data_IF_869881980859
#
_entry.id   IF_869881980859
#
_cell.length_a   1.000
_cell.length_b   1.000
_cell.length_c   1.000
_cell.angle_alpha   90.00
_cell.angle_beta   90.00
_cell.angle_gamma   90.00
#
_symmetry.space_group_name_H-M   'P 1'
#
loop_
_entity.id
_entity.type
_entity.pdbx_description
1 polymer ?
#
# COMPACT_ATOMS: atom_id res chain seq x y z
N UNK A 1 10.24 1.34 -13.01
CA UNK A 1 9.12 1.58 -13.12
C UNK A 1 8.59 1.91 -11.80
N UNK A 2 7.71 3.31 -11.99
CA UNK A 2 7.49 3.74 -10.46
C UNK A 2 6.35 3.19 -10.06
N UNK A 3 6.51 2.98 -8.62
CA UNK A 3 5.89 2.60 -7.77
C UNK A 3 5.51 0.28 -7.53
N UNK A 4 6.30 -0.14 -8.41
CA UNK A 4 6.41 -2.03 -8.55
C UNK A 4 6.86 -2.00 -7.10
N UNK A 5 8.03 -1.58 -6.53
CA UNK A 5 8.41 -2.35 -5.22
C UNK A 5 7.11 -2.19 -4.40
N UNK A 6 6.69 -0.61 -4.29
CA UNK A 6 5.89 -0.30 -3.31
C UNK A 6 4.69 -0.74 -3.71
N UNK A 7 4.63 -1.35 -4.36
CA UNK A 7 2.95 -2.05 -4.62
C UNK A 7 3.32 -3.43 -3.91
N UNK A 8 4.13 -3.67 -4.33
CA UNK A 8 4.83 -5.41 -3.57
C UNK A 8 5.38 -5.43 -2.22
N UNK A 9 5.66 -4.32 -1.99
CA UNK A 9 5.98 -4.55 -0.57
C UNK A 9 4.71 -4.36 0.36
N UNK A 10 3.56 -3.59 0.02
CA UNK A 10 2.65 -3.07 0.05
C UNK A 10 1.83 -4.54 0.36
N UNK A 11 1.93 -5.36 -0.40
CA UNK A 11 1.17 -6.77 -1.19
C UNK A 11 1.82 -7.69 0.24
N UNK A 12 2.92 -7.95 0.35
CA UNK A 12 3.87 -8.48 1.28
C UNK A 12 3.81 -8.40 2.70
N UNK A 13 3.34 -6.90 2.53
CA UNK A 13 3.33 -6.72 4.51
C UNK A 13 2.12 -7.25 4.75
N UNK A 14 1.17 -7.01 3.59
CA UNK A 14 -0.48 -7.65 4.55
C UNK A 14 -0.24 -9.13 4.39
N UNK A 15 0.50 -10.36 3.53
CA UNK A 15 0.48 -11.32 3.82
C UNK A 15 1.51 -12.22 4.88
N UNK A 16 2.22 -11.28 5.66
CA UNK A 16 3.50 -11.57 6.41
C UNK A 16 2.14 -10.86 7.86
N UNK A 17 1.13 -9.97 7.68
CA UNK A 17 0.50 -9.69 8.90
C UNK A 17 -0.79 -11.36 9.62
N UNK A 18 -1.51 -11.66 8.10
CA UNK A 18 -2.45 -12.17 7.77
C UNK A 18 -2.20 -13.47 7.34
N UNK A 19 -1.39 -14.32 6.51
CA UNK A 19 -1.23 -15.22 5.71
C UNK A 19 -1.25 -16.13 6.93
N UNK A 20 -1.82 -17.53 6.82
CA UNK A 20 -1.27 -18.65 7.56
C UNK A 20 -0.40 -19.62 7.56
N UNK A 21 0.54 -19.32 6.44
CA UNK A 21 1.91 -20.04 6.13
C UNK A 21 2.97 -19.95 7.50
N UNK A 22 3.01 -21.21 8.39
CA UNK A 22 3.60 -21.56 9.25
C UNK A 22 5.59 -21.05 9.07
N UNK A 23 6.00 -20.09 9.39
CA UNK A 23 6.82 -19.74 9.87
C UNK A 23 7.34 -18.35 8.71
N UNK A 24 6.62 -18.43 8.09
CA UNK A 24 6.60 -17.29 7.00
C UNK A 24 5.33 -15.87 7.16
N UNK A 25 4.67 -16.30 8.05
CA UNK A 25 3.83 -15.33 8.56
C UNK A 25 3.74 -15.26 9.80
N UNK A 26 3.56 -13.96 10.63
CA UNK A 26 3.68 -13.99 11.90
C UNK A 26 1.73 -14.13 12.38
N UNK A 27 1.16 -14.28 11.43
CA UNK A 27 -0.62 -14.69 12.04
C UNK A 27 -1.28 -13.58 13.13
N UNK A 28 -0.72 -12.62 13.07
CA UNK A 28 -0.43 -11.54 14.30
C UNK A 28 -2.35 -11.00 13.94
N UNK A 29 -2.74 -10.82 12.88
CA UNK A 29 -3.98 -10.90 12.54
C UNK A 29 -4.86 -11.48 11.35
N UNK A 30 -4.91 -12.85 11.96
CA UNK A 30 -5.39 -14.25 10.82
C UNK A 30 -6.89 -14.40 9.98
N UNK A 31 -7.04 -13.97 9.02
CA UNK A 31 -8.22 -14.09 7.81
C UNK A 31 -7.96 -15.24 7.32
N UNK A 32 -9.23 -15.37 6.86
CA UNK A 32 -9.68 -16.32 5.62
C UNK A 32 -8.78 -16.63 4.51
N UNK A 33 -8.79 -16.90 3.19
CA UNK A 33 -7.87 -16.68 2.60
C UNK A 33 -8.44 -15.83 1.56
N UNK A 34 -9.56 -15.81 1.43
CA UNK A 34 -10.16 -14.89 0.60
C UNK A 34 -9.84 -13.21 0.98
N UNK A 35 -9.96 -13.51 2.21
CA UNK A 35 -9.17 -11.85 3.11
C UNK A 35 -7.94 -11.38 2.76
N UNK A 36 -7.12 -12.68 3.07
CA UNK A 36 -5.90 -12.29 2.87
C UNK A 36 -5.62 -12.23 1.50
N UNK A 37 -5.88 -12.98 0.14
CA UNK A 37 -5.24 -12.77 -0.72
C UNK A 37 -6.20 -11.35 -1.43
N UNK A 38 -7.49 -11.10 -1.13
CA UNK A 38 -7.66 -9.71 -1.44
C UNK A 38 -7.47 -8.72 -0.79
N UNK A 39 -6.72 -8.43 0.11
CA UNK A 39 -6.60 -7.56 1.14
C UNK A 39 -5.20 -7.00 0.84
N UNK A 40 -4.57 -8.35 0.17
CA UNK A 40 -3.10 -8.24 -0.66
C UNK A 40 -3.26 -7.10 -1.80
N UNK A 41 -4.04 -6.89 -2.34
CA UNK A 41 -4.18 -6.28 -3.62
C UNK A 41 -4.99 -4.96 -3.24
N UNK A 42 -5.43 -5.23 -2.28
CA UNK A 42 -5.87 -3.61 -1.47
C UNK A 42 -4.82 -2.94 -0.99
N UNK A 43 -4.09 -3.65 -0.35
CA UNK A 43 -2.63 -3.15 -0.03
C UNK A 43 -1.52 -3.02 -1.14
N UNK A 44 -0.97 -3.54 -2.10
CA UNK A 44 -0.71 -3.19 -3.11
C UNK A 44 -0.90 -1.77 -4.05
N UNK A 45 -2.30 -1.63 -3.80
CA UNK A 45 -3.21 -0.51 -4.46
C UNK A 45 -3.09 0.66 -3.50
N UNK A 46 -3.24 0.34 -2.05
CA UNK A 46 -2.88 1.50 -0.62
C UNK A 46 -1.15 1.93 -0.94
N UNK A 47 -0.30 1.37 -0.66
CA UNK A 47 1.01 1.53 -0.99
C UNK A 47 1.67 2.65 -2.08
N UNK A 48 0.62 2.74 -3.30
CA UNK A 48 0.58 3.59 -4.03
C UNK A 48 0.74 4.87 -4.09
N UNK A 49 -0.41 5.22 -3.06
CA UNK A 49 -0.93 6.52 -2.54
C UNK A 49 -0.34 7.55 -2.08
N UNK A 50 0.87 7.40 -1.34
CA UNK A 50 1.72 8.61 -0.74
C UNK A 50 2.50 9.29 -2.41
N UNK A 51 2.39 8.37 -3.67
CA UNK A 51 2.61 9.42 -4.70
C UNK A 51 1.91 9.80 -5.33
N UNK A 52 0.49 9.79 -5.01
CA UNK A 52 -0.66 10.68 -5.25
C UNK A 52 -0.12 12.15 -5.32
N UNK A 53 1.26 12.92 -4.88
CA UNK A 53 1.49 14.29 -4.60
C UNK A 53 2.24 14.38 -6.34
N UNK A 54 2.50 13.57 -6.93
CA UNK A 54 3.51 13.70 -8.25
C UNK A 54 2.68 13.47 -8.85
N UNK A 55 2.13 14.44 -9.99
CA UNK A 55 1.48 14.55 -11.51
C UNK A 55 2.07 13.58 -12.15
N UNK A 56 3.35 12.71 -12.34
CA UNK A 56 4.01 12.14 -13.13
C UNK A 56 3.78 10.68 -12.26
N UNK A 57 2.88 10.65 -11.51
CA UNK A 57 2.49 8.76 -10.55
C UNK A 57 1.83 8.02 -11.37
N UNK A 58 1.59 7.01 -11.22
CA UNK A 58 0.60 5.86 -12.17
C UNK A 58 -0.63 6.21 -11.76
N UNK A 59 -0.71 6.65 -10.36
CA UNK A 59 -2.20 7.10 -9.96
C UNK A 59 -2.69 8.57 -10.33
N UNK A 60 -1.55 9.26 -10.19
CA UNK A 60 -2.11 10.40 -11.09
C UNK A 60 -2.41 10.80 -12.45
N UNK A 61 -2.49 9.45 -13.01
CA UNK A 61 -2.99 8.84 -14.39
C UNK A 61 -4.15 8.46 -14.39
N UNK A 62 -4.69 8.20 -13.16
CA UNK A 62 -5.99 6.81 -13.27
C UNK A 62 -6.90 7.63 -13.83
N UNK A 63 -7.11 8.64 -13.34
CA UNK A 63 -8.55 9.63 -14.05
C UNK A 63 -8.05 10.67 -14.98
N UNK A 64 -7.87 11.23 -16.36
CA UNK A 64 -7.62 11.98 -17.03
C UNK A 64 -7.85 13.37 -16.51
N UNK A 65 -6.71 13.93 -16.55
CA UNK A 65 -6.89 15.34 -16.25
C UNK A 65 -7.21 15.45 -14.49
N UNK A 66 -7.91 14.62 -14.08
CA UNK A 66 -8.75 14.93 -12.32
C UNK A 66 -7.60 14.20 -11.87
N UNK A 67 -6.98 13.08 -11.78
CA UNK A 67 -6.05 12.87 -11.40
C UNK A 67 -5.01 13.63 -11.07
N UNK A 68 -4.72 14.38 -12.09
CA UNK A 68 -3.46 15.56 -12.50
C UNK A 68 -3.68 16.14 -11.91
N UNK A 69 -4.83 17.15 -11.18
CA UNK A 69 -5.13 17.97 -10.94
C UNK A 69 -5.03 17.91 -9.15
N UNK A 70 -5.94 16.53 -8.74
CA UNK A 70 -6.05 16.18 -7.11
C UNK A 70 -4.13 16.07 -7.04
N UNK A 71 -3.46 15.32 -8.10
CA UNK A 71 -2.17 15.06 -7.06
C UNK A 71 -1.38 16.47 -7.33
N UNK A 72 -1.29 17.68 -8.24
CA UNK A 72 -0.79 19.25 -7.73
C UNK A 72 -1.47 19.62 -6.65
N UNK A 73 -2.97 19.85 -6.32
CA UNK A 73 -3.43 20.20 -4.99
C UNK A 73 -2.92 19.67 -3.72
N UNK A 74 -2.65 17.81 -3.91
CA UNK A 74 -2.36 17.03 -3.04
C UNK A 74 -0.84 17.51 -2.51
N UNK A 75 -0.10 17.76 -3.44
CA UNK A 75 1.30 18.29 -3.74
C UNK A 75 1.89 19.56 -3.22
N UNK A 76 0.56 20.71 -3.82
CA UNK A 76 0.79 22.13 -3.04
C UNK A 76 0.37 22.00 -1.34
N UNK A 77 -0.57 21.07 -1.02
CA UNK A 77 -1.31 21.58 0.63
C UNK A 77 -0.13 20.48 1.38
N UNK A 78 0.39 19.69 0.80
CA UNK A 78 1.63 18.65 1.40
C UNK A 78 3.33 19.39 1.82
N UNK A 79 3.82 20.25 0.75
CA UNK A 79 4.41 20.73 0.77
C UNK A 79 5.56 20.46 -0.55
N UNK A 80 4.98 19.98 -1.41
CA UNK A 80 5.83 19.32 -2.70
C UNK A 80 5.94 17.58 -2.45
N UNK A 81 6.80 17.02 -3.32
CA UNK A 81 6.50 15.37 -3.08
C UNK A 81 7.59 14.83 -1.99
N UNK A 82 7.16 14.06 -1.19
CA UNK A 82 8.12 13.63 0.18
C UNK A 82 7.76 14.23 0.88
N UNK A 83 6.75 15.18 1.11
CA UNK A 83 6.65 15.80 2.61
C UNK A 83 4.83 15.48 2.71
N UNK A 84 4.20 16.06 3.01
CA UNK A 84 2.85 15.66 3.59
C UNK A 84 2.28 14.40 3.16
N UNK A 85 2.31 14.25 2.18
CA UNK A 85 1.69 12.54 1.30
C UNK A 85 2.95 11.98 1.88
N UNK A 86 3.74 11.20 2.18
CA UNK A 86 4.73 10.65 3.26
C UNK A 86 4.88 11.03 4.44
N UNK A 87 4.14 11.58 5.42
CA UNK A 87 4.23 11.11 6.62
C UNK A 87 3.23 10.73 7.46
N UNK A 88 3.55 10.31 9.07
CA UNK A 88 2.28 9.80 9.35
C UNK A 88 1.04 10.33 9.76
N UNK A 89 1.04 11.51 9.56
CA UNK A 89 -0.84 12.04 9.28
C UNK A 89 -1.36 11.89 8.12
N UNK A 90 -0.88 11.19 7.11
CA UNK A 90 -1.40 11.41 5.92
C UNK A 90 -1.41 10.22 5.65
N UNK A 91 -0.88 9.37 6.55
CA UNK A 91 -1.23 7.38 6.95
C UNK A 91 -2.80 7.78 7.83
N UNK A 92 -2.25 8.34 8.55
CA UNK A 92 -3.84 8.88 9.35
C UNK A 92 -5.28 9.14 8.81
N UNK A 93 -4.76 10.08 8.20
CA UNK A 93 -5.68 10.64 7.25
C UNK A 93 -6.47 9.58 6.31
N UNK A 94 -5.75 8.92 5.09
CA UNK A 94 -6.36 7.60 4.66
C UNK A 94 -7.05 6.44 5.35
N UNK A 95 -6.14 6.14 6.55
CA UNK A 95 -6.86 5.23 7.43
C UNK A 95 -8.43 5.99 7.73
N UNK A 96 -8.53 7.25 8.16
CA UNK A 96 -9.67 7.55 8.33
C UNK A 96 -10.69 8.03 7.35
N UNK A 97 -10.07 8.10 6.19
CA UNK A 97 -10.85 8.02 4.84
C UNK A 97 -10.97 6.94 4.23
N UNK A 98 -10.24 5.83 4.50
CA UNK A 98 -10.88 4.62 4.35
C UNK A 98 -11.88 3.64 5.46
N UNK A 99 -11.67 4.19 6.50
CA UNK A 99 -12.84 3.50 7.26
C UNK A 99 -14.16 4.59 7.66
N UNK A 100 -14.02 6.03 6.60
CA UNK A 100 -15.48 6.81 6.57
C UNK A 100 -16.05 6.18 5.24
N UNK A 101 -14.98 5.77 3.84
CA UNK A 101 -15.77 4.57 3.21
C UNK A 101 -16.29 3.78 3.29
N UNK A 102 -16.24 2.80 4.53
CA UNK A 102 -17.05 1.54 5.49
C UNK A 102 -18.30 2.34 5.62
N UNK A 103 -18.38 3.35 6.01
CA UNK A 103 -20.12 3.98 6.50
C UNK A 103 -21.13 4.12 5.30
N UNK A 104 -20.57 3.93 3.97
CA UNK A 104 -21.38 4.56 2.66
C UNK A 104 -21.87 2.86 2.47
N UNK A 105 -23.17 2.84 2.67
CA UNK A 105 -23.54 1.34 2.79
C UNK A 105 -24.81 1.71 2.06
N UNK A 106 -25.14 0.60 1.13
CA UNK A 106 -26.35 0.43 0.43
C UNK A 106 -27.04 -1.18 1.12
N UNK A 107 -28.61 -0.68 1.58
CA UNK A 107 -28.89 -2.37 1.98
C UNK A 107 -30.44 -2.36 0.41
N UNK A 108 -30.22 -3.87 0.29
CA UNK A 108 -30.80 -4.60 -0.93
C UNK A 108 -31.70 -5.51 0.15
N UNK A 109 -32.89 -6.30 -1.06
CA UNK A 109 -33.57 -7.43 -0.49
C UNK A 109 -32.84 -8.85 -0.89
N UNK A 110 -31.71 -8.40 -1.82
CA UNK A 110 -30.93 -10.10 -2.06
C UNK A 110 -29.43 -9.86 -1.35
N UNK A 111 -28.49 -8.64 -1.15
CA UNK A 111 -27.48 -8.55 -1.02
C UNK A 111 -27.39 -8.55 0.77
N UNK A 112 -28.18 -7.91 1.30
CA UNK A 112 -27.83 -7.36 2.65
C UNK A 112 -27.68 -5.79 2.75
N UNK A 113 -27.33 -5.75 3.99
CA UNK A 113 -26.47 -4.06 4.32
C UNK A 113 -24.92 -4.52 3.30
N UNK A 114 -24.54 -3.67 2.52
CA UNK A 114 -22.78 -4.18 2.40
C UNK A 114 -22.58 -2.62 2.16
N UNK A 115 -20.79 -2.27 2.42
CA UNK A 115 -20.43 -0.75 2.16
C UNK A 115 -20.46 -1.19 0.81
N UNK A 116 -20.92 0.43 -0.55
CA UNK A 116 -20.94 0.85 -1.46
C UNK A 116 -19.28 1.55 -1.64
N UNK A 117 -18.57 2.14 0.00
CA UNK A 117 -17.78 2.82 -0.25
C UNK A 117 -16.88 2.18 -0.24
N UNK A 118 -16.55 1.00 0.31
CA UNK A 118 -15.49 0.07 0.32
C UNK A 118 -15.71 -0.83 -1.06
N UNK A 119 -16.56 -0.76 -1.62
CA UNK A 119 -16.58 -1.29 -2.71
C UNK A 119 -15.24 -0.61 -4.22
N UNK A 120 -16.28 0.64 -3.93
CA UNK A 120 -15.73 1.57 -4.90
C UNK A 120 -14.18 1.53 -4.43
N UNK A 121 -13.33 2.11 -3.45
CA UNK A 121 -12.52 2.03 -3.07
C UNK A 121 -11.33 1.01 -3.65
N UNK A 122 -11.65 -0.31 -3.24
CA UNK A 122 -11.11 -1.77 -3.40
C UNK A 122 -11.57 -1.24 -4.73
N UNK A 123 -12.33 -1.22 -5.65
CA UNK A 123 -12.02 -0.96 -7.50
C UNK A 123 -11.11 -0.05 -7.33
N UNK A 124 -10.81 0.73 -7.10
CA UNK A 124 -9.73 2.09 -7.47
C UNK A 124 -8.82 2.00 -6.89
N UNK A 125 -7.83 0.99 -5.55
CA UNK A 125 -6.75 0.54 -4.82
C UNK A 125 -6.72 -0.62 -6.05
N UNK A 126 -7.16 -2.03 -6.33
CA UNK A 126 -7.33 -3.08 -7.13
C UNK A 126 -6.91 -2.32 -8.87
N UNK A 127 -7.30 -1.24 -9.28
CA UNK A 127 -7.29 -0.53 -10.18
C UNK A 127 -5.42 0.08 -10.47
N UNK A 128 -5.58 0.39 -9.23
CA UNK A 128 -3.55 1.18 -9.07
C UNK A 128 -2.88 0.20 -8.82
N UNK A 129 -3.11 -1.00 -8.18
CA UNK A 129 -2.10 -2.23 -8.17
C UNK A 129 -1.60 -3.03 -9.58
N UNK A 130 -2.85 -3.51 -10.63
CA UNK A 130 -2.90 -3.90 -11.91
C UNK A 130 -2.03 -3.20 -12.76
N UNK A 131 -2.51 -1.73 -12.61
CA UNK A 131 -1.54 -0.85 -13.47
C UNK A 131 -0.51 0.03 -13.45
N UNK A 132 0.25 -0.41 -12.04
CA UNK A 132 1.25 -0.26 -11.74
C UNK A 132 2.39 -1.03 -11.72
N UNK A 133 1.57 -2.56 -12.11
CA UNK A 133 2.69 -3.72 -12.60
C UNK A 133 2.61 -3.82 -13.40
N UNK A 134 2.12 -3.16 -14.32
CA UNK A 134 2.47 -3.41 -15.95
C UNK A 134 1.72 -4.66 -16.49
N UNK A 135 0.60 -5.14 -15.24
CA UNK A 135 -0.43 -6.17 -15.90
C UNK A 135 -1.46 -5.75 -16.78
N UNK A 136 -1.31 -4.37 -17.08
CA UNK A 136 -2.52 -3.99 -18.13
C UNK A 136 -2.10 -2.97 -18.76
N UNK A 137 -2.30 -3.27 -20.47
CA UNK A 137 -2.03 -1.85 -20.69
C UNK A 137 -3.00 -0.36 -20.85
N UNK A 138 -4.27 -0.94 -20.62
CA UNK A 138 -4.97 0.48 -20.24
C UNK A 138 -6.19 1.09 -18.71
N UNK A 139 -6.16 1.71 -18.99
CA UNK A 139 -6.71 2.62 -18.26
C UNK A 139 -8.25 1.84 -17.84
N UNK A 140 -8.98 1.72 -19.11
CA UNK A 140 -10.12 0.95 -19.18
C UNK A 140 -10.43 -0.44 -18.88
N UNK A 141 -9.51 -1.03 -18.47
CA UNK A 141 -9.05 -2.30 -18.60
C UNK A 141 -8.87 -2.63 -17.47
N UNK A 142 -8.15 -1.96 -16.65
CA UNK A 142 -8.00 -1.69 -14.66
C UNK A 142 -8.71 -1.62 -14.05
N UNK A 143 -9.94 0.17 -14.97
CA UNK A 143 -10.81 0.26 -13.72
C UNK A 143 -11.51 -0.88 -13.79
N UNK A 144 -12.35 -1.57 -14.91
CA UNK A 144 -13.04 -3.17 -15.48
C UNK A 144 -12.94 -4.02 -14.47
N UNK A 145 -11.46 -4.30 -14.41
CA UNK A 145 -10.61 -5.22 -13.48
C UNK A 145 -11.37 -4.99 -11.83
N UNK A 146 -11.19 -3.90 -11.84
CA UNK A 146 -11.11 -3.60 -10.28
C UNK A 146 -12.49 -2.89 -9.77
N UNK A 147 -13.39 -2.78 -10.95
CA UNK A 147 -14.88 -3.01 -10.73
C UNK A 147 -15.23 -3.98 -10.48
N UNK A 148 -14.98 -5.09 -11.26
CA UNK A 148 -15.20 -6.64 -10.94
C UNK A 148 -14.79 -6.96 -9.76
N UNK A 149 -13.37 -6.84 -9.26
CA UNK A 149 -12.74 -7.09 -8.18
C UNK A 149 -13.69 -6.83 -6.84
N UNK A 150 -14.01 -4.78 -6.79
CA UNK A 150 -14.84 -4.74 -6.03
C UNK A 150 -16.35 -5.10 -5.74
N UNK A 151 -17.01 -5.81 -6.50
CA UNK A 151 -18.31 -5.93 -6.52
C UNK A 151 -17.88 -7.53 -5.88
N UNK A 152 -16.87 -8.15 -6.45
CA UNK A 152 -16.53 -9.64 -5.92
C UNK A 152 -16.78 -9.87 -4.70
N UNK A 153 -15.56 -8.39 -4.07
CA UNK A 153 -15.18 -8.55 -2.74
C UNK A 153 -16.67 -8.62 -1.72
N UNK A 154 -17.56 -7.55 -2.18
CA UNK A 154 -19.05 -7.89 -1.26
C UNK A 154 -19.54 -8.45 -1.51
N UNK A 155 -19.51 -9.82 -2.96
CA UNK A 155 -20.28 -10.65 -3.26
C UNK A 155 -19.89 -11.79 -2.09
N UNK A 156 -18.36 -12.15 -1.58
CA UNK A 156 -17.80 -13.37 -0.92
C UNK A 156 -16.79 -13.14 0.00
N UNK A 157 -16.89 -12.00 0.46
CA UNK A 157 -16.35 -11.43 1.48
C UNK A 157 -16.76 -10.72 2.23
N UNK A 158 -18.60 -10.27 2.45
CA UNK A 158 -18.61 -9.28 3.17
C UNK A 158 -18.11 -8.49 4.54
N UNK A 159 -17.51 -9.79 5.14
CA UNK A 159 -16.86 -9.14 6.42
C UNK A 159 -15.96 -8.24 6.36
N UNK A 160 -15.16 -7.80 5.30
CA UNK A 160 -14.51 -7.22 4.80
C UNK A 160 -14.43 -5.88 4.60
N UNK A 161 -15.27 -5.45 5.40
CA UNK A 161 -15.80 -3.90 6.39
C UNK A 161 -14.33 -4.22 7.39
N UNK A 162 -14.69 -4.75 7.46
CA UNK A 162 -13.72 -5.39 9.19
C UNK A 162 -12.27 -4.78 9.09
N UNK A 163 -11.67 -4.89 7.57
CA UNK A 163 -10.27 -5.24 7.87
C UNK A 163 -9.96 -4.32 6.69
N UNK A 164 -10.87 -3.64 6.12
CA UNK A 164 -10.63 -2.85 4.71
C UNK A 164 -9.52 -1.31 5.33
N UNK A 165 -9.93 -0.66 6.16
CA UNK A 165 -9.13 0.13 6.36
C UNK A 165 -7.69 -0.27 6.87
N UNK A 166 -7.57 -1.14 7.60
CA UNK A 166 -6.47 -1.94 7.98
C UNK A 166 -5.38 -2.16 6.74
N UNK A 167 -5.73 -2.74 6.29
CA UNK A 167 -5.57 -2.84 4.57
C UNK A 167 -4.48 -1.90 4.26
N UNK A 168 -5.24 -1.10 3.99
CA UNK A 168 -5.16 0.66 3.44
C UNK A 168 -4.11 1.27 3.98
N UNK A 169 -4.07 0.98 5.56
CA UNK A 169 -3.21 1.82 6.09
C UNK A 169 -1.59 0.69 6.01
N UNK A 170 -1.80 -0.43 5.93
CA UNK A 170 -0.93 -1.40 6.19
C UNK A 170 0.07 -1.36 4.58
N UNK A 171 -1.05 -1.09 4.08
CA UNK A 171 -0.01 -0.73 2.50
C UNK A 171 0.54 0.58 2.40
N UNK A 172 -0.33 1.63 2.71
CA UNK A 172 0.48 3.10 2.90
C UNK A 172 1.94 2.80 3.49
N UNK A 173 1.88 2.70 4.81
CA UNK A 173 2.88 2.16 5.60
C UNK A 173 3.96 1.23 5.14
N UNK A 174 3.92 0.84 4.68
CA UNK A 174 4.52 -0.38 3.75
C UNK A 174 5.42 0.79 2.59
N UNK A 175 5.04 1.37 1.90
CA UNK A 175 5.66 2.34 1.37
C UNK A 175 6.07 3.52 1.62
N UNK A 176 6.13 3.81 2.94
CA UNK A 176 6.52 4.96 3.72
C UNK A 176 8.21 3.72 4.10
N UNK A 177 7.54 2.90 4.80
CA UNK A 177 8.61 1.98 5.02
C UNK A 177 9.67 1.84 3.76
N UNK A 178 9.30 1.77 2.73
CA UNK A 178 10.33 1.44 1.74
C UNK A 178 11.09 2.66 1.50
N UNK A 179 10.45 3.78 1.40
CA UNK A 179 11.03 5.36 1.39
C UNK A 179 11.73 5.61 2.37
N UNK A 180 11.59 5.22 3.73
CA UNK A 180 12.45 5.05 4.97
C UNK A 180 13.80 4.53 4.65
N UNK A 181 13.60 2.91 3.84
CA UNK A 181 14.43 2.23 4.04
C UNK A 181 15.82 2.74 2.62
N UNK A 182 15.51 3.65 1.94
CA UNK A 182 16.26 4.08 0.65
C UNK A 182 16.82 5.95 1.19
N UNK A 183 17.81 5.87 0.02
CA UNK A 183 18.46 7.32 0.13
C UNK A 183 17.55 8.66 0.18
N UNK A 184 16.08 7.73 -0.49
CA UNK A 184 14.95 9.32 0.06
C UNK A 184 14.65 9.67 1.06
N UNK A 185 14.31 8.68 1.66
CA UNK A 185 14.09 8.82 3.31
C UNK A 185 12.59 9.66 3.15
N UNK A 186 12.39 10.03 4.52
CA UNK A 186 10.77 10.60 4.88
C UNK A 186 11.40 11.76 5.23
N UNK A 187 10.18 13.14 5.33
CA UNK A 187 10.48 14.16 6.35
C UNK A 187 10.11 14.07 7.40
N UNK A 188 10.26 13.45 8.38
CA UNK A 188 10.14 12.85 9.24
C UNK A 188 8.94 12.44 10.29
N UNK A 189 9.13 12.10 12.08
CA UNK A 189 8.09 11.53 12.07
C UNK A 189 7.01 12.76 12.92
N UNK A 190 7.51 14.00 12.70
CA UNK A 190 7.21 15.31 13.45
C UNK A 190 5.96 16.09 11.97
N UNK A 191 6.62 15.82 10.85
CA UNK A 191 6.01 16.53 9.67
C UNK A 191 4.16 16.90 9.96
N UNK A 192 3.82 18.63 10.37
CA UNK A 192 4.95 19.48 9.28
C UNK A 192 6.02 20.40 10.27
N UNK A 193 6.17 19.82 11.57
CA UNK A 193 7.89 20.11 12.26
C UNK A 193 8.90 19.40 11.82
N UNK A 194 9.57 19.77 10.68
CA UNK A 194 10.46 19.23 10.36
C UNK A 194 11.89 19.62 11.59
N UNK A 195 11.97 18.51 12.57
CA UNK A 195 13.19 19.57 13.04
C UNK A 195 14.36 19.57 12.23
N UNK A 196 15.59 20.04 12.45
CA UNK A 196 17.15 19.76 11.64
C UNK A 196 17.98 19.02 12.73
N UNK A 197 18.96 18.20 12.53
CA UNK A 197 20.17 17.52 13.55
C UNK A 197 20.85 19.03 13.99
N UNK A 198 20.83 19.14 15.50
CA UNK A 198 21.70 20.26 15.92
C UNK A 198 23.25 19.91 14.81
N UNK A 199 23.99 21.24 15.05
CA UNK A 199 25.58 21.08 14.57
C UNK A 199 25.89 20.41 14.78
N UNK A 200 26.53 19.87 16.12
CA UNK A 200 27.27 19.01 16.70
C UNK A 200 27.08 17.44 16.14
N UNK A 201 25.52 17.02 16.27
CA UNK A 201 25.34 15.70 16.15
C UNK A 201 25.53 15.75 14.09
N UNK A 202 25.34 16.81 13.66
CA UNK A 202 25.86 16.47 11.67
C UNK A 202 27.27 16.21 11.55
N UNK A 203 27.72 15.87 12.60
CA UNK A 203 29.57 15.42 12.55
C UNK A 203 29.69 13.85 13.30
N UNK A 204 28.14 13.10 13.60
CA UNK A 204 28.19 12.33 13.97
C UNK A 204 28.03 11.14 12.55
N UNK A 205 28.73 10.34 12.35
CA UNK A 205 28.68 9.21 11.04
C UNK A 205 27.27 8.48 10.76
N UNK A 206 27.05 8.07 12.35
CA UNK A 206 25.71 7.47 11.83
C UNK A 206 24.45 8.47 11.94
N UNK A 207 24.48 9.22 12.93
CA UNK A 207 23.53 10.40 13.03
C UNK A 207 23.47 10.89 11.78
N UNK A 208 24.05 11.55 11.03
CA UNK A 208 24.25 12.29 9.75
C UNK A 208 23.46 11.45 8.56
N UNK A 209 23.59 10.19 8.74
CA UNK A 209 23.06 9.07 7.68
C UNK A 209 21.77 8.72 8.00
N UNK A 210 21.35 9.21 9.07
CA UNK A 210 19.56 8.49 9.75
C UNK A 210 19.17 9.88 9.53
N UNK A 211 19.45 11.07 10.10
CA UNK A 211 19.19 12.66 9.97
C UNK A 211 19.93 13.43 9.69
N UNK A 212 19.02 13.62 8.47
CA UNK A 212 19.64 14.55 7.74
C UNK A 212 19.93 15.94 8.00
N UNK A 213 20.62 16.99 7.20
CA UNK A 213 20.56 18.22 7.37
C UNK A 213 19.51 19.18 6.61
N UNK A 214 18.49 18.58 5.65
CA UNK A 214 17.22 18.59 5.04
C UNK A 214 16.37 18.53 6.40
N UNK A 215 16.47 17.72 7.45
CA UNK A 215 15.28 17.16 8.60
C UNK A 215 14.69 15.71 8.07
N UNK A 216 15.01 15.66 6.63
CA UNK A 216 14.55 14.53 6.33
C UNK A 216 15.72 13.04 7.59
N UNK A 217 14.50 11.84 7.42
CA UNK A 217 14.77 10.35 8.17
C UNK A 217 15.07 9.45 7.51
N UNK A 218 15.97 8.54 7.19
CA UNK A 218 16.43 7.42 6.58
C UNK A 218 17.19 6.44 7.36
N UNK A 219 16.76 5.02 7.17
CA UNK A 219 18.00 3.83 7.05
C UNK A 219 18.46 3.26 5.56
N UNK A 220 19.47 4.04 5.01
CA UNK A 220 19.60 3.57 3.93
C UNK A 220 20.20 2.12 3.51
N UNK A 221 19.68 1.31 3.70
CA UNK A 221 20.27 0.00 3.85
C UNK A 221 19.85 0.04 2.52
N UNK A 222 18.80 -0.04 1.52
CA UNK A 222 18.75 -0.38 0.13
C UNK A 222 19.55 0.84 -0.87
N UNK A 223 19.61 1.80 -0.23
CA UNK A 223 20.61 2.90 -0.88
C UNK A 223 19.98 3.46 -2.01
N UNK A 224 19.82 3.77 -2.87
CA UNK A 224 19.22 4.62 -3.79
C UNK A 224 17.84 3.95 -4.56
N UNK A 225 16.97 4.65 -4.95
CA UNK A 225 16.15 4.36 -5.82
C UNK A 225 16.14 3.53 -7.02
N UNK A 226 16.18 2.75 -7.28
CA UNK A 226 16.14 1.61 -8.40
C UNK A 226 17.89 1.05 -8.14
N UNK A 227 18.01 1.32 -6.75
CA UNK A 227 19.69 0.13 -7.11
C UNK A 227 19.32 -0.85 -6.80
N UNK A 228 20.62 -1.85 -6.84
CA UNK A 228 20.48 -3.36 -7.25
C UNK A 228 19.72 -3.74 -5.81
N UNK A 229 20.06 -3.33 -4.72
CA UNK A 229 19.43 -3.93 -3.45
C UNK A 229 18.17 -3.69 -3.33
N UNK A 230 17.63 -2.70 -3.97
CA UNK A 230 15.90 -2.51 -4.19
C UNK A 230 15.54 -3.38 -4.99
N UNK A 231 15.88 -3.51 -6.31
CA UNK A 231 15.52 -4.86 -7.04
C UNK A 231 15.53 -5.94 -6.58
N UNK A 232 16.76 -6.58 -5.96
CA UNK A 232 16.97 -7.45 -4.77
C UNK A 232 15.65 -7.97 -4.01
N UNK A 233 15.68 -7.17 -3.50
CA UNK A 233 14.43 -7.37 -2.14
C UNK A 233 12.84 -6.90 -2.82
N UNK A 234 12.54 -6.33 -4.16
CA UNK A 234 11.69 -6.70 -4.73
C UNK A 234 11.18 -7.71 -5.31
N UNK A 235 12.11 -8.29 -5.74
CA UNK A 235 12.07 -9.64 -6.27
C UNK A 235 12.24 -10.99 -5.21
N UNK A 236 13.07 -10.46 -3.79
CA UNK A 236 12.12 -11.72 -3.25
C UNK A 236 11.08 -11.01 -2.84
N UNK A 237 10.53 -10.47 -2.33
CA UNK A 237 8.80 -9.91 -2.01
C UNK A 237 8.01 -10.53 -2.68
N UNK A 238 8.33 -10.41 -4.21
CA UNK A 238 7.40 -10.75 -5.39
C UNK A 238 7.14 -12.29 -5.04
N UNK A 239 8.09 -13.04 -4.97
CA UNK A 239 8.57 -14.22 -5.03
C UNK A 239 7.43 -14.59 -3.70
N UNK A 240 7.53 -14.31 -2.34
CA UNK A 240 6.84 -14.08 -1.39
C UNK A 240 5.79 -13.78 -1.46
N UNK A 241 5.41 -13.11 -1.96
CA UNK A 241 4.00 -12.67 -2.69
C UNK A 241 2.99 -13.52 -3.13
N UNK A 242 4.14 -14.43 -4.10
CA UNK A 242 3.33 -15.55 -5.00
C UNK A 242 3.36 -16.65 -4.38
N UNK A 243 4.41 -17.10 -3.45
CA UNK A 243 4.48 -18.10 -2.55
C UNK A 243 3.00 -17.98 -1.19
N UNK A 244 2.88 -16.98 -1.05
CA UNK A 244 1.42 -16.71 -0.31
C UNK A 244 0.35 -16.65 -0.58
N UNK A 245 0.08 -15.93 -2.10
CA UNK A 245 -1.12 -16.01 -2.78
C UNK A 245 -1.81 -17.57 -3.47
N UNK A 246 -0.38 -18.39 -3.25
CA UNK A 246 -0.73 -20.24 -4.16
C UNK A 246 -0.80 -20.63 -2.85
N UNK A 247 -0.18 -20.17 -1.52
CA UNK A 247 -0.74 -21.34 -0.37
C UNK A 247 -2.43 -20.94 0.03
N UNK A 248 -2.36 -19.35 -0.08
CA UNK A 248 -3.71 -19.30 0.58
C UNK A 248 -5.07 -19.84 -0.44
N UNK A 249 -4.46 -20.01 -1.97
CA UNK A 249 -5.56 -20.39 -2.79
C UNK A 249 -5.63 -22.13 -2.72
N UNK A 250 -4.72 -22.34 -2.32
CA UNK A 250 -4.56 -24.08 -2.13
C UNK A 250 -5.51 -24.25 -1.05
N UNK A 251 -5.65 -23.45 0.31
CA UNK A 251 -6.21 -23.43 1.37
C UNK A 251 -7.93 -22.94 1.23
N UNK A 252 -7.94 -22.14 0.41
CA UNK A 252 -9.77 -22.25 -0.17
C UNK A 252 -10.32 -23.07 -0.75
N UNK A 253 -9.37 -23.86 -1.60
CA UNK A 253 -10.20 -25.53 -1.76
C UNK A 253 -9.78 -26.40 -0.76
N UNK A 254 -9.71 -26.33 0.45
CA UNK A 254 -9.33 -27.28 1.41
C UNK A 254 -8.06 -27.92 1.80
N UNK A 255 -7.14 -28.03 0.96
CA UNK A 255 -6.04 -28.73 1.29
C UNK A 255 -4.98 -27.58 1.69
N UNK A 256 -4.70 -28.25 3.55
CA UNK A 256 -4.02 -27.81 3.88
C UNK A 256 -2.42 -28.00 4.16
N UNK A 257 -1.51 -27.26 3.36
CA UNK A 257 -0.03 -27.31 2.70
C UNK A 257 0.60 -27.69 4.07
N UNK A 258 0.47 -27.58 5.13
CA UNK A 258 1.43 -27.90 6.26
C UNK A 258 0.78 -29.62 6.69
N UNK A 259 -0.12 -29.62 6.76
CA UNK A 259 0.20 -31.45 6.34
C UNK A 259 0.70 -32.30 5.40
N UNK A 260 1.46 -31.92 4.83
CA UNK A 260 1.72 -32.45 3.62
C UNK A 260 3.79 -32.45 3.89
N UNK A 261 3.87 -31.43 4.97
CA UNK A 261 5.63 -31.36 5.58
C UNK A 261 5.73 -31.58 6.66
#
# INVERSE_FOLDING_TARGET
MKGVNHATSGAAAWIAVTGAMPYLTSGAYPLDPVGVVAGSFICAGAALLPDADHHSATIAQSVPILGRLTAGAVGAVAGGHRYGAHSLIAAAAVGVGAWALTLLTLTTDRLGTFSVGMMIGSAALMCFAVKARDMVNSWLTAWSIGAVFGLLLVLLAPDSVQWFPLAVVVGFVAHLAGDFLTTGGLPGLLWPIMPRPPKFLRRTPIISRIWRPSGHVALPVLGDTGSVREVALGTGLALYVLIGVVHETVRWFGIHPAALL
#
